data_IF_626673865976
#
_entry.id   IF_626673865976
#
_cell.length_a   1.000
_cell.length_b   1.000
_cell.length_c   1.000
_cell.angle_alpha   90.00
_cell.angle_beta   90.00
_cell.angle_gamma   90.00
#
_symmetry.space_group_name_H-M   'P 1'
#
loop_
_entity.id
_entity.type
_entity.pdbx_description
1 polymer ?
#
# COMPACT_ATOMS: atom_id res chain seq x y z
N UNK A 1 16.12 -8.18 2.63
CA UNK A 1 15.63 -8.32 3.83
C UNK A 1 15.82 -9.54 4.61
N UNK A 2 15.54 -9.69 5.82
CA UNK A 2 15.94 -10.42 7.00
C UNK A 2 14.78 -10.95 7.10
N UNK A 3 14.76 -12.13 7.51
CA UNK A 3 14.06 -13.11 8.96
C UNK A 3 14.88 -13.83 9.61
N UNK A 4 14.18 -13.66 11.06
CA UNK A 4 14.48 -14.83 12.24
C UNK A 4 13.82 -15.07 13.32
N UNK A 5 13.89 -16.49 13.25
CA UNK A 5 13.15 -16.89 13.93
C UNK A 5 13.33 -17.69 15.09
N UNK A 6 13.20 -17.14 16.27
CA UNK A 6 13.98 -17.59 17.49
C UNK A 6 12.63 -18.57 18.77
N UNK A 7 13.19 -19.61 18.67
CA UNK A 7 12.74 -20.71 19.23
C UNK A 7 11.23 -21.07 19.04
N UNK A 8 11.23 -21.07 17.34
CA UNK A 8 10.14 -21.50 17.00
C UNK A 8 8.62 -20.02 17.28
N UNK A 9 8.76 -19.72 18.38
CA UNK A 9 7.94 -18.72 19.02
C UNK A 9 7.66 -17.46 18.41
N UNK A 10 9.12 -16.75 18.88
CA UNK A 10 9.03 -15.40 18.05
C UNK A 10 9.68 -15.24 16.61
N UNK A 11 8.75 -14.51 15.65
CA UNK A 11 8.99 -14.28 14.42
C UNK A 11 9.47 -12.99 14.00
N UNK A 12 10.61 -12.49 13.89
CA UNK A 12 10.81 -11.14 12.68
C UNK A 12 11.04 -11.54 11.56
N UNK A 13 10.46 -10.27 11.17
CA UNK A 13 11.24 -9.83 9.43
C UNK A 13 11.40 -8.33 9.59
N UNK A 14 12.22 -8.03 9.05
CA UNK A 14 12.69 -6.97 8.56
C UNK A 14 12.98 -6.56 7.06
N UNK A 15 12.77 -5.67 6.44
CA UNK A 15 12.92 -5.66 4.53
C UNK A 15 13.22 -4.18 4.48
N UNK A 16 13.66 -3.90 3.64
CA UNK A 16 14.01 -2.10 3.42
C UNK A 16 14.19 -2.30 1.78
N UNK A 17 13.88 -1.45 0.83
CA UNK A 17 13.97 -1.11 -0.38
C UNK A 17 14.28 0.51 -0.67
N UNK A 18 15.29 0.67 -1.88
CA UNK A 18 15.13 2.01 -2.38
C UNK A 18 15.20 2.09 -3.75
N UNK A 19 13.96 3.10 -3.55
CA UNK A 19 13.74 3.06 -5.61
C UNK A 19 14.27 4.93 -6.02
N UNK A 20 14.80 4.38 -7.47
CA UNK A 20 14.89 5.59 -7.66
C UNK A 20 14.03 5.80 -9.01
N UNK A 21 13.81 6.65 -9.71
CA UNK A 21 12.83 7.13 -10.69
C UNK A 21 12.63 8.70 -11.23
N UNK A 22 13.56 8.62 -12.47
CA UNK A 22 13.83 9.76 -13.74
C UNK A 22 12.16 10.71 -13.58
N UNK A 23 11.59 10.69 -13.13
CA UNK A 23 10.03 11.12 -13.20
C UNK A 23 10.04 12.25 -12.45
N UNK A 24 11.06 12.23 -11.37
CA UNK A 24 11.08 13.15 -10.05
C UNK A 24 12.15 14.18 -10.03
N UNK A 25 12.17 15.27 -10.07
CA UNK A 25 13.65 16.14 -9.66
C UNK A 25 14.82 15.62 -8.91
N UNK A 26 16.07 16.20 -9.19
CA UNK A 26 17.11 15.19 -9.12
C UNK A 26 17.34 14.64 -6.98
N UNK A 27 16.83 15.97 -6.89
CA UNK A 27 16.46 15.86 -5.13
C UNK A 27 15.87 15.42 -4.22
N UNK A 28 14.41 14.85 -5.32
CA UNK A 28 13.32 13.71 -4.98
C UNK A 28 13.31 12.91 -5.35
N UNK A 29 14.33 12.21 -6.22
CA UNK A 29 14.76 11.01 -7.49
C UNK A 29 14.40 9.94 -6.29
N UNK A 30 15.21 9.70 -5.36
CA UNK A 30 15.26 8.64 -4.45
C UNK A 30 13.60 8.66 -3.37
N UNK A 31 13.46 7.14 -3.13
CA UNK A 31 12.50 7.20 -2.07
C UNK A 31 13.04 5.49 -1.31
N UNK A 32 12.90 5.69 0.55
CA UNK A 32 13.56 4.43 1.00
C UNK A 32 12.21 4.00 1.60
N UNK A 33 11.74 2.94 1.43
CA UNK A 33 11.24 2.13 2.21
C UNK A 33 10.57 1.42 3.11
N UNK A 34 11.15 1.09 4.19
CA UNK A 34 11.26 0.20 4.69
C UNK A 34 10.00 -0.68 5.91
N UNK A 35 10.01 -1.86 5.48
CA UNK A 35 8.94 -2.66 6.35
C UNK A 35 9.60 -3.54 7.44
N UNK A 36 8.85 -3.74 9.02
CA UNK A 36 8.84 -4.83 9.65
C UNK A 36 7.81 -5.49 10.05
N UNK A 37 7.51 -6.23 10.29
CA UNK A 37 6.91 -7.52 11.15
C UNK A 37 7.26 -8.40 11.92
N UNK A 38 6.56 -8.58 13.07
CA UNK A 38 6.78 -9.26 14.74
C UNK A 38 5.50 -10.05 14.36
N UNK A 39 6.53 -11.43 14.89
CA UNK A 39 4.88 -12.39 15.07
C UNK A 39 5.25 -13.34 16.19
N UNK A 40 3.98 -13.55 17.47
CA UNK A 40 4.34 -14.16 18.83
C UNK A 40 3.49 -15.68 18.51
N UNK A 41 4.07 -16.78 18.46
CA UNK A 41 3.42 -17.75 18.38
C UNK A 41 2.72 -18.24 19.61
N UNK A 42 1.68 -18.07 20.59
CA UNK A 42 1.51 -18.20 22.29
C UNK A 42 1.14 -19.56 22.10
N UNK A 43 0.90 -20.53 21.13
CA UNK A 43 0.50 -22.19 21.13
C UNK A 43 1.93 -22.51 21.57
N UNK A 44 3.10 -22.15 21.13
CA UNK A 44 4.30 -23.00 21.66
C UNK A 44 5.05 -22.35 22.70
N UNK A 45 4.09 -21.50 23.62
CA UNK A 45 4.45 -21.27 24.71
C UNK A 45 3.79 -22.70 25.99
N UNK A 46 5.18 -22.62 26.84
CA UNK A 46 5.19 -23.57 27.71
C UNK A 46 3.96 -23.90 28.74
N UNK A 47 3.48 -22.65 28.74
CA UNK A 47 2.35 -22.32 29.67
C UNK A 47 0.56 -23.12 29.25
N UNK A 48 0.82 -22.77 27.98
CA UNK A 48 -0.46 -22.64 26.48
C UNK A 48 -0.50 -24.54 26.37
N UNK A 49 0.34 -25.53 27.19
CA UNK A 49 0.33 -26.69 26.70
C UNK A 49 -0.96 -27.33 27.31
N UNK A 50 -1.39 -26.82 27.70
CA UNK A 50 -2.79 -27.47 28.72
C UNK A 50 -3.86 -26.92 27.49
N UNK A 51 -4.09 -26.43 26.44
CA UNK A 51 -4.79 -25.91 25.32
C UNK A 51 -4.38 -26.56 23.94
N UNK A 52 -3.79 -27.35 23.80
CA UNK A 52 -3.36 -28.32 22.57
C UNK A 52 -4.21 -29.22 22.14
N UNK A 53 -5.38 -29.63 23.13
CA UNK A 53 -6.66 -30.36 23.14
C UNK A 53 -7.38 -30.30 22.00
N UNK A 54 -7.47 -28.85 21.54
CA UNK A 54 -8.56 -27.89 21.12
C UNK A 54 -8.06 -26.59 20.39
N UNK A 55 -7.16 -26.17 20.64
CA UNK A 55 -6.40 -24.56 19.93
C UNK A 55 -4.67 -25.70 19.92
N UNK A 56 -5.10 -25.23 18.60
CA UNK A 56 -3.75 -26.03 17.65
C UNK A 56 -2.97 -25.04 17.30
N UNK A 57 -3.13 -23.67 17.24
CA UNK A 57 -2.30 -22.82 16.56
C UNK A 57 -3.01 -21.11 17.05
N UNK A 58 -2.07 -20.22 17.87
CA UNK A 58 -2.40 -18.97 18.65
C UNK A 58 -1.37 -18.20 17.95
N UNK A 59 -1.06 -17.30 16.79
CA UNK A 59 -0.60 -16.36 16.90
C UNK A 59 -0.75 -15.02 16.69
N UNK A 60 -0.30 -14.10 17.24
CA UNK A 60 -0.48 -12.46 17.14
C UNK A 60 0.76 -11.93 16.15
N UNK A 61 0.24 -11.22 15.63
CA UNK A 61 1.10 -10.47 14.65
C UNK A 61 1.08 -9.03 14.69
N UNK A 62 1.74 -8.32 14.34
CA UNK A 62 1.99 -6.72 13.66
C UNK A 62 3.25 -6.37 12.84
N UNK A 63 2.49 -5.79 11.73
CA UNK A 63 3.32 -5.05 10.56
C UNK A 63 3.12 -3.93 10.89
N UNK A 64 4.49 -3.06 9.84
CA UNK A 64 4.62 -1.49 9.86
C UNK A 64 5.40 -1.89 8.65
N UNK A 65 5.07 -1.07 7.58
CA UNK A 65 5.71 -0.90 6.55
C UNK A 65 5.42 0.24 5.57
N UNK A 66 6.43 0.69 4.74
CA UNK A 66 6.10 2.12 3.71
C UNK A 66 6.40 1.63 2.38
N UNK A 67 5.15 2.41 1.89
CA UNK A 67 5.31 1.80 0.20
C UNK A 67 5.69 3.24 -0.50
N UNK A 68 6.04 3.51 -1.65
CA UNK A 68 6.16 4.47 -2.30
C UNK A 68 5.69 4.37 -4.24
N UNK A 69 4.66 5.44 -4.21
CA UNK A 69 3.72 5.21 -5.88
C UNK A 69 4.37 6.35 -6.51
N UNK A 70 4.96 5.97 -7.12
CA UNK A 70 5.71 7.13 -8.45
C UNK A 70 4.82 7.62 -9.46
N UNK A 71 3.34 6.79 -9.88
CA UNK A 71 2.85 7.15 -11.01
C UNK A 71 1.97 8.77 -10.92
N UNK A 72 3.47 8.91 -11.48
CA UNK A 72 3.10 10.62 -12.36
C UNK A 72 3.37 10.70 -13.50
N UNK A 73 3.03 11.54 -14.33
CA UNK A 73 3.71 12.11 -15.86
C UNK A 73 4.93 11.92 -15.91
N UNK A 74 6.04 11.59 -17.11
CA UNK A 74 7.01 11.95 -16.85
C UNK A 74 7.45 13.28 -17.55
N UNK A 75 8.32 13.89 -16.91
CA UNK A 75 8.45 15.60 -17.05
C UNK A 75 7.26 16.38 -16.24
N UNK A 76 6.83 15.98 -15.65
CA UNK A 76 5.58 16.27 -14.88
C UNK A 76 6.01 17.60 -13.99
N UNK A 77 7.77 18.10 -13.56
CA UNK A 77 8.40 18.76 -12.84
C UNK A 77 9.23 19.95 -13.55
N UNK A 78 9.13 19.95 -14.92
CA UNK A 78 9.78 20.38 -15.74
C UNK A 78 8.54 21.42 -16.45
N UNK A 79 8.89 22.98 -16.43
CA UNK A 79 8.07 24.13 -17.03
C UNK A 79 7.91 23.60 -19.09
N UNK A 80 6.84 23.82 -19.39
CA UNK A 80 7.16 23.58 -20.68
C UNK A 80 5.87 24.70 -21.63
N UNK A 81 6.42 24.84 -22.36
CA UNK A 81 5.44 25.86 -23.40
C UNK A 81 4.83 24.89 -24.20
N UNK A 82 3.71 24.99 -24.62
CA UNK A 82 2.95 24.56 -25.98
C UNK A 82 3.50 24.89 -26.87
N UNK A 83 3.40 24.48 -28.35
CA UNK A 83 3.31 25.20 -29.44
C UNK A 83 2.15 24.74 -30.48
N UNK A 84 0.87 25.72 -30.65
CA UNK A 84 0.12 25.88 -31.38
C UNK A 84 -0.29 26.86 -32.47
N UNK A 85 -0.52 26.20 -33.67
CA UNK A 85 -1.22 27.17 -34.52
C UNK A 85 -2.04 28.05 -34.30
N UNK A 86 -2.19 28.91 -34.61
CA UNK A 86 -3.38 30.60 -34.52
C UNK A 86 -4.51 29.90 -35.37
N UNK A 87 -5.62 30.71 -34.77
CA UNK A 87 -6.85 30.66 -35.70
C UNK A 87 -6.51 31.90 -36.73
N UNK A 88 -5.89 32.85 -36.61
CA UNK A 88 -5.74 33.96 -36.90
C UNK A 88 -4.84 33.90 -38.83
N UNK A 89 -5.14 33.89 -39.36
CA UNK A 89 -4.39 34.08 -40.55
C UNK A 89 -3.68 35.33 -41.37
N UNK A 90 -1.97 35.39 -41.38
CA UNK A 90 -1.35 36.12 -41.60
C UNK A 90 -0.58 36.15 -42.63
N UNK A 91 -1.18 36.85 -44.07
CA UNK A 91 -0.20 36.34 -45.30
C UNK A 91 -0.81 34.95 -45.69
N UNK A 92 -1.96 34.80 -45.77
CA UNK A 92 -2.56 33.57 -46.08
C UNK A 92 -2.13 32.11 -45.53
N UNK A 93 -1.29 32.40 -43.99
CA UNK A 93 -0.95 31.58 -43.66
C UNK A 93 -1.21 31.81 -41.81
N UNK A 94 -1.36 30.38 -41.29
CA UNK A 94 -1.67 30.41 -39.81
C UNK A 94 -0.48 30.38 -39.06
N UNK A 95 -0.14 31.66 -38.17
CA UNK A 95 0.91 31.61 -37.75
C UNK A 95 0.80 30.36 -36.42
N UNK A 96 2.49 30.12 -36.10
CA UNK A 96 2.63 30.02 -34.93
C UNK A 96 2.23 30.55 -33.76
N UNK A 97 1.43 29.99 -32.45
CA UNK A 97 1.59 30.37 -31.16
C UNK A 97 2.23 29.94 -30.23
N UNK A 98 2.87 30.62 -29.20
CA UNK A 98 3.76 29.64 -28.16
C UNK A 98 2.83 29.73 -26.99
N UNK A 99 2.21 28.83 -25.93
CA UNK A 99 1.52 29.15 -24.66
C UNK A 99 2.37 29.66 -23.75
N UNK A 100 2.13 30.05 -22.77
CA UNK A 100 2.42 30.76 -21.44
C UNK A 100 2.77 29.30 -20.97
N UNK A 101 4.18 29.58 -20.11
CA UNK A 101 4.42 28.43 -19.38
C UNK A 101 3.67 27.53 -18.39
N UNK A 102 3.94 26.46 -18.79
CA UNK A 102 2.77 25.63 -17.34
C UNK A 102 3.73 25.73 -15.94
N UNK A 103 2.37 26.33 -15.08
CA UNK A 103 2.97 25.96 -13.85
C UNK A 103 2.92 24.40 -13.08
N UNK A 104 4.33 24.17 -12.48
CA UNK A 104 4.47 23.33 -12.11
C UNK A 104 4.74 23.05 -10.62
N UNK A 105 4.97 22.09 -9.66
CA UNK A 105 4.98 22.21 -8.40
C UNK A 105 6.52 22.02 -7.98
N UNK A 106 7.08 22.63 -7.12
CA UNK A 106 8.31 22.93 -6.75
C UNK A 106 8.94 21.75 -6.32
N UNK A 107 8.09 20.86 -5.99
CA UNK A 107 8.18 19.71 -4.54
C UNK A 107 7.56 18.30 -4.93
N UNK A 108 7.51 18.49 -6.61
CA UNK A 108 6.90 16.89 -6.61
C UNK A 108 7.96 15.73 -6.16
N UNK A 109 7.27 15.08 -5.22
CA UNK A 109 7.86 13.88 -5.19
C UNK A 109 7.28 12.52 -5.00
N UNK A 110 7.54 11.18 -4.39
CA UNK A 110 6.70 9.84 -4.11
C UNK A 110 5.76 10.25 -3.12
N UNK A 111 4.66 9.45 -3.65
CA UNK A 111 3.35 9.32 -2.73
C UNK A 111 3.68 8.27 -1.72
N UNK A 112 3.64 8.47 -0.42
CA UNK A 112 4.03 7.82 0.41
C UNK A 112 2.76 7.02 1.15
N UNK A 113 2.59 5.29 1.55
CA UNK A 113 1.42 4.75 1.90
C UNK A 113 2.42 4.04 3.14
N UNK A 114 1.78 4.48 4.44
CA UNK A 114 2.41 4.01 5.51
C UNK A 114 1.53 3.55 6.17
N UNK A 115 1.61 1.84 6.26
CA UNK A 115 0.57 0.65 6.53
C UNK A 115 0.99 0.11 8.25
N UNK A 116 0.12 -0.34 9.07
CA UNK A 116 0.52 -0.33 10.63
C UNK A 116 -0.72 -1.42 10.49
N UNK A 117 -0.20 -2.74 11.05
CA UNK A 117 -1.37 -3.96 11.37
C UNK A 117 -1.45 -4.84 12.26
N UNK A 118 -1.95 -4.69 13.18
CA UNK A 118 -1.94 -5.97 13.99
C UNK A 118 -3.53 -6.94 13.72
N UNK A 119 -2.36 -7.96 14.07
CA UNK A 119 -3.49 -9.52 13.68
C UNK A 119 -3.17 -10.38 14.32
N UNK A 120 -4.45 -11.38 14.53
CA UNK A 120 -4.49 -12.52 15.07
C UNK A 120 -4.88 -13.34 14.37
N UNK A 121 -3.89 -14.93 14.59
CA UNK A 121 -4.73 -16.42 13.73
C UNK A 121 -4.58 -16.96 14.46
N UNK A 122 -6.00 -18.14 14.81
CA UNK A 122 -6.13 -19.24 15.82
C UNK A 122 -6.63 -20.35 14.33
N UNK A 123 -6.26 -21.43 14.98
CA UNK A 123 -6.80 -22.63 14.47
C UNK A 123 -7.10 -23.57 15.84
N UNK A 124 -8.24 -23.94 15.41
CA UNK A 124 -8.69 -25.12 16.41
C UNK A 124 -9.16 -26.60 15.96
N UNK A 125 -9.52 -27.59 16.50
CA UNK A 125 -10.26 -28.55 16.37
C UNK A 125 -9.41 -29.48 15.25
N UNK A 126 -8.11 -29.77 15.46
CA UNK A 126 -6.92 -30.21 14.13
C UNK A 126 -7.11 -29.39 13.27
N UNK A 127 -6.82 -27.92 13.42
CA UNK A 127 -7.28 -26.84 12.18
C UNK A 127 -8.51 -27.43 10.93
N UNK A 128 -9.20 -28.06 11.40
CA UNK A 128 -10.86 -27.82 11.32
C UNK A 128 -11.31 -26.49 11.07
N UNK A 129 -11.42 -25.32 12.13
CA UNK A 129 -11.63 -24.18 12.17
C UNK A 129 -10.77 -23.37 12.01
N UNK A 130 -10.71 -22.46 11.39
CA UNK A 130 -9.59 -21.31 11.18
C UNK A 130 -9.83 -19.97 11.27
N UNK A 131 -9.45 -19.07 12.09
CA UNK A 131 -9.75 -17.74 12.24
C UNK A 131 -8.96 -16.99 11.90
N UNK A 132 -8.66 -15.78 11.42
CA UNK A 132 -7.66 -14.17 10.94
C UNK A 132 -8.34 -13.50 11.36
N UNK A 133 -8.24 -12.51 12.19
CA UNK A 133 -8.78 -10.84 12.17
C UNK A 133 -7.44 -10.14 12.32
N UNK A 134 -7.73 -8.49 11.32
CA UNK A 134 -6.60 -8.06 11.71
C UNK A 134 -7.61 -6.90 11.58
N UNK A 135 -6.72 -5.80 11.85
CA UNK A 135 -6.95 -4.25 12.33
C UNK A 135 -5.83 -3.61 11.80
N UNK A 136 -5.93 -2.70 10.31
CA UNK A 136 -5.18 -1.79 9.93
C UNK A 136 -5.62 -0.38 9.83
N UNK A 137 -4.40 0.44 10.02
CA UNK A 137 -4.28 2.14 9.71
C UNK A 137 -3.27 1.98 8.29
N UNK A 138 -3.98 2.59 8.12
CA UNK A 138 -2.94 3.30 6.10
C UNK A 138 -3.12 4.72 6.01
N UNK A 139 -1.65 5.16 6.16
CA UNK A 139 -1.79 6.79 5.84
C UNK A 139 -1.16 6.72 4.57
N UNK A 140 -1.76 7.87 3.75
CA UNK A 140 -1.21 7.39 2.14
C UNK A 140 -1.16 9.63 2.71
N UNK A 141 -0.10 9.91 2.45
CA UNK A 141 0.58 11.35 2.01
C UNK A 141 1.29 11.52 1.01
N UNK A 142 1.31 12.82 0.90
CA UNK A 142 1.86 13.14 -0.46
C UNK A 142 1.27 13.21 -1.70
N UNK A 143 -0.07 12.57 -1.70
CA UNK A 143 -1.26 12.65 -2.81
C UNK A 143 -0.81 13.49 -3.98
N UNK A 144 -0.87 12.82 -5.25
CA UNK A 144 -0.51 13.81 -6.31
C UNK A 144 -1.74 14.18 -6.88
N UNK A 145 -2.59 15.23 -6.66
CA UNK A 145 -3.57 15.78 -6.74
C UNK A 145 -3.87 17.28 -7.22
N UNK A 146 -4.78 17.98 -7.56
CA UNK A 146 -4.92 19.43 -7.60
C UNK A 146 -5.03 20.09 -6.85
N UNK A 147 -4.27 21.16 -6.76
CA UNK A 147 -3.71 22.30 -6.14
C UNK A 147 -4.88 22.94 -5.34
N UNK A 148 -4.59 23.94 -4.36
CA UNK A 148 -5.98 24.60 -3.52
C UNK A 148 -6.29 25.58 -4.81
N UNK A 149 -7.43 25.78 -5.04
CA UNK A 149 -8.03 26.69 -6.26
C UNK A 149 -7.36 28.13 -6.03
N UNK A 150 -7.44 28.43 -7.17
CA UNK A 150 -6.43 29.88 -7.71
C UNK A 150 -7.01 30.88 -8.49
N UNK A 151 -6.84 32.19 -8.11
CA UNK A 151 -7.96 33.50 -8.76
C UNK A 151 -8.38 32.87 -9.92
N UNK A 152 -9.20 33.50 -10.77
CA UNK A 152 -9.60 33.50 -12.22
C UNK A 152 -8.74 34.19 -12.91
N UNK A 153 -8.10 35.05 -11.79
CA UNK A 153 -6.99 36.20 -12.72
C UNK A 153 -5.77 35.78 -12.82
N UNK A 154 -5.34 34.75 -12.09
CA UNK A 154 -3.97 34.06 -12.50
C UNK A 154 -3.96 33.23 -13.77
N UNK A 155 -5.26 33.20 -14.70
CA UNK A 155 -5.16 32.90 -16.23
C UNK A 155 -4.64 31.61 -16.44
N UNK A 156 -4.29 30.90 -15.50
CA UNK A 156 -4.04 29.48 -15.79
C UNK A 156 -4.87 28.48 -15.10
N UNK A 157 -4.65 26.94 -15.34
CA UNK A 157 -5.26 26.00 -14.33
C UNK A 157 -4.49 25.47 -13.20
N UNK A 158 -5.45 25.27 -11.79
CA UNK A 158 -4.92 24.93 -10.92
C UNK A 158 -3.53 23.76 -10.72
N UNK A 159 -2.35 23.80 -10.75
CA UNK A 159 -1.22 23.24 -10.67
C UNK A 159 -1.43 21.94 -10.24
N UNK A 160 -1.65 20.62 -10.52
CA UNK A 160 -1.25 19.19 -9.54
C UNK A 160 0.27 19.14 -8.55
N UNK A 161 0.06 19.17 -7.66
CA UNK A 161 0.90 18.59 -6.65
C UNK A 161 0.95 17.48 -5.22
N UNK A 162 1.82 17.54 -4.68
CA UNK A 162 1.83 16.49 -3.74
C UNK A 162 1.21 17.29 -2.45
N UNK A 163 -0.47 17.23 -2.54
CA UNK A 163 -1.27 18.37 -1.61
C UNK A 163 -2.15 17.40 -0.88
N UNK A 164 -2.50 15.73 -1.01
CA UNK A 164 -3.58 15.46 -0.46
C UNK A 164 -3.06 14.26 0.66
N UNK A 165 -3.53 13.91 1.53
CA UNK A 165 -3.32 13.15 2.59
C UNK A 165 -4.95 12.66 2.98
N UNK A 166 -4.57 11.16 3.26
CA UNK A 166 -5.83 10.10 3.11
C UNK A 166 -5.39 9.21 4.32
N UNK A 167 -6.35 8.77 5.32
CA UNK A 167 -6.28 7.68 6.03
C UNK A 167 -7.42 7.08 6.04
N UNK A 168 -6.78 5.78 5.79
CA UNK A 168 -7.97 4.61 5.75
C UNK A 168 -7.50 3.33 6.88
N UNK A 169 -9.04 2.98 7.54
CA UNK A 169 -8.84 2.37 8.53
C UNK A 169 -9.94 1.29 8.54
N UNK A 170 -9.51 0.00 9.22
CA UNK A 170 -10.56 -1.27 8.97
C UNK A 170 -9.95 -1.99 9.41
N UNK A 171 -10.93 -3.51 9.60
CA UNK A 171 -11.13 -4.10 10.37
C UNK A 171 -11.21 -5.78 9.36
N UNK A 172 -10.31 -6.32 9.24
CA UNK A 172 -10.92 -8.00 8.45
C UNK A 172 -10.53 -8.64 8.78
N UNK A 173 -11.82 -9.73 8.95
CA UNK A 173 -12.26 -11.21 9.60
C UNK A 173 -12.34 -12.29 8.42
N UNK A 174 -11.50 -13.72 8.79
CA UNK A 174 -11.74 -14.14 8.02
C UNK A 174 -11.77 -15.93 8.97
N UNK A 175 -12.83 -16.43 8.55
CA UNK A 175 -13.42 -17.65 9.16
C UNK A 175 -13.63 -19.01 8.39
N UNK A 176 -13.05 -19.98 8.50
CA UNK A 176 -12.51 -21.12 7.58
C UNK A 176 -13.09 -22.39 8.19
N UNK A 177 -13.81 -23.35 7.65
CA UNK A 177 -13.91 -24.16 8.07
C UNK A 177 -13.61 -25.60 6.63
N UNK A 178 -12.74 -26.34 7.70
CA UNK A 178 -11.92 -27.84 6.83
C UNK A 178 -12.57 -28.86 7.17
N UNK A 179 -13.13 -29.55 6.61
CA UNK A 179 -12.74 -31.09 7.51
C UNK A 179 -12.84 -32.36 6.36
N UNK A 180 -12.56 -33.99 6.42
CA UNK A 180 -12.33 -34.36 5.68
C UNK A 180 -13.13 -35.96 6.25
N UNK A 181 -14.00 -36.87 5.59
CA UNK A 181 -14.86 -37.96 5.52
C UNK A 181 -14.85 -39.04 5.02
N UNK A 182 -14.81 -39.98 5.30
CA UNK A 182 -14.78 -41.00 3.96
C UNK A 182 -15.87 -41.35 3.72
N UNK A 183 -16.30 -41.50 2.00
CA UNK A 183 -17.92 -41.98 1.48
C UNK A 183 -17.48 -42.91 0.55
N UNK A 184 -18.10 -43.89 0.36
CA UNK A 184 -18.02 -45.36 -0.38
C UNK A 184 -16.09 -45.80 -0.50
N UNK A 185 -15.62 -45.66 0.89
CA UNK A 185 -13.98 -45.87 0.74
C UNK A 185 -13.40 -45.10 0.05
N UNK A 186 -13.67 -43.85 -0.24
CA UNK A 186 -12.55 -42.81 -0.95
C UNK A 186 -13.22 -41.71 0.36
N UNK A 187 -11.52 -41.11 -0.12
CA UNK A 187 -11.68 -39.42 1.13
C UNK A 187 -12.58 -38.58 0.54
N UNK A 188 -13.68 -37.63 0.85
CA UNK A 188 -13.90 -36.49 0.67
C UNK A 188 -13.58 -35.41 1.99
N UNK A 189 -12.97 -34.37 0.86
CA UNK A 189 -12.72 -33.25 1.83
C UNK A 189 -13.67 -32.31 1.41
N UNK A 190 -14.14 -31.16 2.20
CA UNK A 190 -14.69 -30.31 1.76
C UNK A 190 -14.15 -28.75 2.60
N UNK A 191 -14.04 -27.72 2.21
CA UNK A 191 -13.85 -26.28 2.70
C UNK A 191 -14.73 -24.98 2.83
N UNK A 192 -15.36 -24.42 4.13
CA UNK A 192 -16.09 -23.30 3.76
C UNK A 192 -15.23 -21.77 4.14
N UNK A 193 -15.52 -21.09 3.22
CA UNK A 193 -14.68 -19.87 4.09
C UNK A 193 -15.48 -18.75 3.65
N UNK A 194 -15.92 -17.87 4.83
CA UNK A 194 -16.61 -16.53 4.86
C UNK A 194 -15.48 -15.66 5.50
N UNK A 195 -15.21 -14.15 4.78
CA UNK A 195 -14.49 -13.05 4.86
C UNK A 195 -15.49 -11.84 4.96
N UNK A 196 -14.92 -11.27 5.43
CA UNK A 196 -16.15 -9.64 6.14
C UNK A 196 -14.97 -8.78 6.06
#
# INVERSE_FOLDING_TARGET
>A
RVNYSLLKRYIFEFSAREDGSSKFPSNQRWGFFPSGSIGWRLSEEPWMKATRGWLDNFKIRANAGALGNGTVAAYAFLTTMGMKKTTAVFDGTLQNKVSDPSVVPDNLTWEKVATYDIGLDADFLKSRLSFSGDYYVRNTTDLYINGPEIPATFGDSTPKGNYGALQTKGWELTLSWRDQFKMGGKDFTYSIKGSL
#
